data_IF_993955974057
#
_entry.id   IF_993955974057
#
_cell.length_a   1.000
_cell.length_b   1.000
_cell.length_c   1.000
_cell.angle_alpha   90.00
_cell.angle_beta   90.00
_cell.angle_gamma   90.00
#
_symmetry.space_group_name_H-M   'P 1'
#
loop_
_entity.id
_entity.type
_entity.pdbx_description
1 polymer ?
#
# COMPACT_ATOMS: atom_id res chain seq x y z
N UNK A 1 -9.54 -11.97 19.48
CA UNK A 1 -8.90 -11.50 18.98
C UNK A 1 -7.29 -10.82 19.42
N UNK A 2 -6.58 -11.02 18.84
CA UNK A 2 -5.07 -10.85 19.65
C UNK A 2 -4.35 -9.70 18.85
N UNK A 3 -3.56 -9.41 19.88
CA UNK A 3 -2.93 -7.98 19.67
C UNK A 3 -1.50 -7.96 18.84
N UNK A 4 -1.71 -8.06 17.66
CA UNK A 4 -0.64 -8.09 16.63
C UNK A 4 0.32 -6.88 16.27
N UNK A 5 1.37 -7.60 16.03
CA UNK A 5 2.02 -6.20 14.99
C UNK A 5 1.58 -6.25 13.67
N UNK A 6 1.81 -5.50 12.78
CA UNK A 6 1.22 -5.28 10.95
C UNK A 6 1.92 -6.37 10.83
N UNK A 7 3.06 -6.62 10.42
CA UNK A 7 3.94 -7.84 10.08
C UNK A 7 3.32 -9.17 10.62
N UNK A 8 2.93 -9.62 11.68
CA UNK A 8 2.48 -10.28 12.26
C UNK A 8 0.97 -11.07 11.96
N UNK A 9 0.66 -9.58 11.27
CA UNK A 9 -1.07 -9.46 11.04
C UNK A 9 -1.10 -10.15 9.65
N UNK A 10 -0.12 -9.51 8.56
CA UNK A 10 0.03 -10.27 7.57
C UNK A 10 0.58 -11.86 7.22
N UNK A 11 1.24 -12.08 8.00
CA UNK A 11 1.54 -13.40 8.52
C UNK A 11 0.61 -14.65 8.79
N UNK A 12 -0.72 -14.14 9.53
CA UNK A 12 -1.58 -14.32 10.15
C UNK A 12 -2.95 -14.74 8.83
N UNK A 13 -2.72 -13.37 7.75
CA UNK A 13 -3.43 -13.45 6.32
C UNK A 13 -3.68 -14.58 5.46
N UNK A 14 -1.41 -14.36 5.45
CA UNK A 14 -1.22 -15.75 4.86
C UNK A 14 -1.17 -16.80 4.92
N UNK A 15 -1.25 -17.31 6.43
CA UNK A 15 -1.53 -18.32 6.98
C UNK A 15 -3.05 -18.57 6.91
N UNK A 16 -3.98 -18.04 6.85
CA UNK A 16 -5.24 -18.22 6.68
C UNK A 16 -5.55 -18.82 5.03
N UNK A 17 -4.90 -17.87 4.01
CA UNK A 17 -5.21 -18.21 2.74
C UNK A 17 -4.47 -19.55 2.50
N UNK A 18 -3.65 -19.98 2.59
CA UNK A 18 -2.65 -20.88 2.37
C UNK A 18 -3.05 -22.39 2.80
N UNK A 19 -4.24 -22.21 4.36
CA UNK A 19 -4.92 -22.68 4.68
C UNK A 19 -6.19 -23.09 4.44
N UNK A 20 -7.08 -22.63 3.49
CA UNK A 20 -8.42 -22.49 2.72
C UNK A 20 -7.98 -22.93 1.12
N UNK A 21 -7.18 -22.67 0.51
CA UNK A 21 -6.90 -23.02 -0.85
C UNK A 21 -5.62 -23.72 -0.75
N UNK A 22 -5.49 -25.21 -1.44
CA UNK A 22 -4.08 -25.80 -1.33
C UNK A 22 -3.34 -25.24 -2.63
N UNK A 23 -4.56 -24.50 -3.35
CA UNK A 23 -4.05 -24.05 -4.81
C UNK A 23 -2.51 -22.83 -4.54
N UNK A 24 -3.13 -22.04 -3.32
CA UNK A 24 -1.82 -20.81 -2.87
C UNK A 24 -0.91 -21.34 -2.24
N UNK A 25 0.17 -20.69 -3.02
CA UNK A 25 1.77 -20.84 -2.70
C UNK A 25 2.25 -19.28 -2.76
N UNK A 26 3.18 -19.80 -1.75
CA UNK A 26 4.14 -18.77 -1.83
C UNK A 26 5.94 -18.38 -1.91
N UNK A 27 6.12 -18.11 -2.91
CA UNK A 27 8.00 -18.13 -2.99
C UNK A 27 8.26 -16.68 -3.20
N UNK A 28 9.72 -16.72 -3.65
CA UNK A 28 10.60 -15.81 -3.74
C UNK A 28 12.07 -15.81 -3.08
N UNK A 29 12.56 -14.69 -2.72
CA UNK A 29 14.24 -14.93 -2.07
C UNK A 29 13.62 -14.99 -0.69
N UNK A 30 14.25 -15.95 -0.01
CA UNK A 30 14.47 -16.11 1.31
C UNK A 30 13.25 -16.08 2.30
N UNK A 31 12.20 -16.78 1.15
CA UNK A 31 10.61 -16.71 1.87
C UNK A 31 10.39 -18.06 2.44
N UNK A 32 11.14 -19.27 1.94
CA UNK A 32 10.88 -20.27 2.46
C UNK A 32 11.29 -20.25 3.99
N UNK A 33 12.59 -21.33 3.71
CA UNK A 33 13.30 -21.55 5.05
C UNK A 33 13.58 -20.47 6.09
N UNK A 34 14.24 -19.18 5.64
CA UNK A 34 14.27 -17.69 6.37
C UNK A 34 13.10 -17.56 7.25
N UNK A 35 12.27 -17.76 5.96
CA UNK A 35 10.93 -16.94 6.35
C UNK A 35 10.78 -15.65 5.89
N UNK A 36 10.93 -14.83 5.46
CA UNK A 36 11.97 -13.45 4.26
C UNK A 36 12.45 -13.24 5.26
N UNK A 37 13.23 -12.04 4.68
CA UNK A 37 14.03 -11.13 5.39
C UNK A 37 13.39 -10.54 6.53
N UNK A 38 12.30 -10.34 6.37
CA UNK A 38 11.73 -8.94 7.22
C UNK A 38 10.60 -9.89 8.45
N UNK A 39 10.96 -11.64 7.41
CA UNK A 39 10.16 -12.55 9.06
C UNK A 39 9.08 -12.84 8.70
N UNK A 40 8.37 -12.30 7.40
CA UNK A 40 6.70 -11.80 6.99
C UNK A 40 6.32 -13.38 7.25
N UNK A 41 6.77 -14.75 6.66
CA UNK A 41 6.86 -15.89 6.05
C UNK A 41 7.20 -16.52 7.12
N UNK A 42 7.67 -16.71 8.10
CA UNK A 42 8.12 -17.16 9.40
C UNK A 42 7.18 -18.16 9.68
N UNK A 43 7.86 -19.80 9.69
CA UNK A 43 7.28 -20.76 10.49
C UNK A 43 5.63 -21.63 8.95
N UNK A 44 5.64 -20.74 8.22
CA UNK A 44 4.84 -21.28 6.85
C UNK A 44 4.98 -22.24 5.69
N UNK A 45 6.63 -22.48 5.59
CA UNK A 45 7.53 -23.63 4.92
C UNK A 45 6.82 -24.82 6.15
N UNK A 46 7.25 -24.61 6.88
CA UNK A 46 7.23 -25.97 8.73
C UNK A 46 5.88 -26.35 8.48
N UNK A 47 4.64 -25.29 8.41
CA UNK A 47 3.23 -25.42 8.18
C UNK A 47 2.78 -25.77 6.86
N UNK A 48 2.81 -25.79 6.35
CA UNK A 48 2.53 -25.94 4.85
C UNK A 48 3.32 -26.49 3.36
N UNK A 49 4.64 -26.99 3.92
CA UNK A 49 5.30 -27.71 3.06
C UNK A 49 6.33 -26.71 1.91
N UNK A 50 7.63 -27.46 1.50
CA UNK A 50 8.75 -27.04 0.55
C UNK A 50 7.39 -26.59 -0.92
N UNK A 51 6.54 -27.94 -0.93
CA UNK A 51 5.95 -27.53 -2.23
C UNK A 51 4.99 -26.26 -2.39
N UNK A 52 4.83 -25.33 -1.12
CA UNK A 52 4.09 -24.68 -1.14
C UNK A 52 4.52 -23.41 -0.66
N UNK A 53 5.37 -22.91 0.38
CA UNK A 53 6.55 -21.94 -0.16
C UNK A 53 7.53 -22.52 0.67
N UNK A 54 8.33 -21.45 -1.03
CA UNK A 54 9.56 -22.09 -1.29
C UNK A 54 10.56 -20.94 -1.90
N UNK A 55 12.04 -21.20 -1.21
CA UNK A 55 12.88 -20.13 -2.15
C UNK A 55 13.30 -20.39 -3.77
N UNK A 56 13.06 -18.98 -3.70
CA UNK A 56 13.72 -19.16 -5.55
C UNK A 56 15.26 -18.54 -6.06
N UNK A 57 16.00 -18.72 -7.09
CA UNK A 57 17.20 -17.37 -7.22
C UNK A 57 16.54 -16.87 -7.13
N UNK A 58 17.98 -15.46 -6.85
CA UNK A 58 17.49 -13.98 -6.95
C UNK A 58 17.31 -13.53 -8.47
N UNK A 59 16.57 -13.72 -9.03
CA UNK A 59 15.90 -13.20 -10.33
C UNK A 59 14.34 -12.48 -10.57
N UNK A 60 14.23 -11.74 -10.18
CA UNK A 60 12.63 -10.57 -9.72
C UNK A 60 11.71 -10.96 -11.44
N UNK A 61 12.23 -11.57 -12.26
CA UNK A 61 11.78 -11.49 -13.70
C UNK A 61 10.86 -12.56 -14.15
N UNK A 62 11.95 -13.87 -13.61
CA UNK A 62 11.73 -14.92 -13.22
C UNK A 62 10.88 -15.35 -12.64
N UNK A 63 10.91 -14.68 -11.14
CA UNK A 63 9.96 -14.79 -10.01
C UNK A 63 8.51 -14.83 -10.26
N UNK A 64 8.57 -12.94 -11.24
CA UNK A 64 7.40 -13.07 -11.98
C UNK A 64 6.77 -13.48 -12.95
N UNK A 65 7.88 -14.46 -14.17
CA UNK A 65 7.31 -15.29 -15.31
C UNK A 65 6.44 -16.93 -14.81
N UNK A 66 7.67 -16.86 -13.40
CA UNK A 66 7.11 -18.00 -12.82
C UNK A 66 5.37 -17.94 -12.24
N UNK A 67 5.47 -16.87 -11.39
CA UNK A 67 3.79 -16.36 -10.99
C UNK A 67 2.80 -16.68 -12.24
N UNK A 68 3.20 -15.71 -13.23
CA UNK A 68 2.45 -15.92 -14.37
C UNK A 68 1.77 -16.90 -14.81
N UNK A 69 2.65 -18.01 -14.95
CA UNK A 69 2.84 -19.48 -15.56
C UNK A 69 1.99 -20.49 -14.56
N UNK A 70 2.31 -20.19 -13.39
CA UNK A 70 1.12 -21.00 -12.05
C UNK A 70 -0.08 -20.19 -12.26
N UNK A 71 -0.39 -19.01 -12.44
CA UNK A 71 -1.79 -18.66 -12.67
C UNK A 71 -2.59 -19.42 -13.68
N UNK A 72 -2.10 -19.32 -14.97
CA UNK A 72 -2.07 -20.00 -16.10
C UNK A 72 -2.85 -21.13 -15.99
N UNK A 73 -2.52 -21.92 -15.12
CA UNK A 73 -2.36 -23.34 -14.76
C UNK A 73 -3.74 -23.34 -13.39
N UNK A 74 -4.15 -22.36 -12.67
CA UNK A 74 -4.82 -22.35 -11.66
C UNK A 74 -4.67 -22.31 -10.69
N UNK A 75 -3.14 -22.16 -10.41
CA UNK A 75 -2.73 -21.92 -9.19
C UNK A 75 -3.15 -20.27 -8.51
N UNK A 76 -2.89 -19.89 -7.29
CA UNK A 76 -2.74 -18.67 -7.17
C UNK A 76 -1.71 -17.61 -6.13
N UNK A 77 -0.59 -17.89 -7.01
CA UNK A 77 0.65 -17.39 -6.04
C UNK A 77 0.47 -16.15 -5.80
N UNK A 78 1.44 -16.05 -4.94
CA UNK A 78 2.01 -15.10 -3.94
C UNK A 78 3.88 -14.95 -3.75
N UNK A 79 3.87 -14.33 -5.18
CA UNK A 79 5.17 -13.63 -5.28
C UNK A 79 5.60 -12.47 -4.38
N UNK A 80 6.78 -12.98 -3.53
CA UNK A 80 7.55 -11.96 -2.67
C UNK A 80 9.14 -11.47 -4.05
N UNK A 81 8.77 -10.00 -3.82
CA UNK A 81 9.43 -9.20 -4.82
C UNK A 81 10.52 -8.33 -3.25
N UNK A 82 11.89 -8.83 -2.90
CA UNK A 82 12.21 -8.81 -1.67
C UNK A 82 12.32 -6.88 -1.07
N UNK A 83 12.39 -6.05 -2.24
CA UNK A 83 12.55 -4.54 -2.27
C UNK A 83 11.86 -4.21 -3.23
N UNK A 84 10.59 -2.75 -2.82
CA UNK A 84 10.17 -2.17 -4.19
C UNK A 84 11.20 -1.92 -5.40
N UNK A 85 12.21 -1.39 -4.82
CA UNK A 85 13.28 -0.75 -6.04
C UNK A 85 13.71 -2.29 -6.75
N UNK A 86 13.64 -3.15 -6.54
CA UNK A 86 13.62 -4.24 -7.16
C UNK A 86 13.01 -4.80 -8.07
N UNK A 87 11.63 -4.61 -8.20
CA UNK A 87 10.74 -4.54 -9.35
C UNK A 87 10.47 -4.14 -10.49
N UNK A 88 12.14 -2.82 -10.75
CA UNK A 88 12.34 -2.54 -12.00
C UNK A 88 12.67 -3.83 -12.79
N UNK A 89 13.21 -5.21 -12.15
CA UNK A 89 13.99 -6.21 -12.73
C UNK A 89 12.93 -6.93 -13.28
N UNK A 90 11.51 -6.77 -12.11
CA UNK A 90 10.06 -7.20 -12.86
C UNK A 90 9.73 -6.32 -14.06
N UNK A 91 9.15 -5.73 -13.92
CA UNK A 91 8.91 -4.67 -15.13
C UNK A 91 8.03 -5.03 -16.06
N UNK A 92 9.05 -5.73 -16.93
CA UNK A 92 7.98 -6.33 -17.94
C UNK A 92 7.18 -7.50 -18.07
N UNK A 93 7.46 -8.10 -16.54
CA UNK A 93 6.42 -9.17 -16.42
C UNK A 93 4.90 -8.24 -15.61
N UNK A 94 5.65 -7.51 -14.60
CA UNK A 94 4.27 -6.96 -13.93
C UNK A 94 3.69 -6.10 -14.97
N UNK A 95 3.76 -5.01 -15.56
CA UNK A 95 2.97 -4.21 -16.49
C UNK A 95 3.21 -4.30 -18.12
N UNK A 96 4.20 -5.28 -18.32
CA UNK A 96 3.90 -5.70 -19.73
C UNK A 96 3.08 -6.98 -19.97
N UNK A 97 3.06 -7.89 -19.18
CA UNK A 97 2.63 -9.01 -18.79
C UNK A 97 1.63 -9.08 -18.34
N UNK A 98 1.81 -9.32 -16.93
CA UNK A 98 0.44 -9.57 -15.87
C UNK A 98 -0.46 -8.43 -16.18
N UNK A 99 -0.13 -7.64 -16.04
CA UNK A 99 -1.65 -6.29 -16.31
C UNK A 99 -2.33 -6.46 -17.09
N UNK A 100 -1.85 -7.04 -18.12
CA UNK A 100 -2.94 -6.97 -19.93
C UNK A 100 -3.06 -8.35 -19.90
N UNK A 101 -2.66 -9.03 -19.30
CA UNK A 101 -2.96 -10.67 -19.91
C UNK A 101 -4.58 -11.01 -19.71
N UNK A 102 -5.26 -10.21 -18.73
CA UNK A 102 -6.91 -10.70 -18.40
C UNK A 102 -7.71 -9.72 -20.16
N UNK A 103 -6.54 -8.78 -20.08
CA UNK A 103 -7.46 -8.08 -21.69
C UNK A 103 -6.93 -8.96 -23.25
N UNK A 104 -5.58 -9.44 -23.13
CA UNK A 104 -5.28 -10.26 -24.13
C UNK A 104 -5.97 -11.40 -24.48
N UNK A 105 -6.10 -12.28 -23.39
CA UNK A 105 -7.05 -12.95 -23.23
C UNK A 105 -8.67 -12.92 -23.56
N UNK A 106 -9.28 -11.60 -23.82
CA UNK A 106 -10.63 -11.71 -23.59
C UNK A 106 -11.21 -11.41 -23.15
N UNK A 107 -11.12 -11.24 -21.86
CA UNK A 107 -11.76 -11.57 -20.09
C UNK A 107 -12.16 -13.57 -20.54
N UNK A 108 -11.68 -14.10 -20.77
CA UNK A 108 -12.21 -15.56 -20.73
C UNK A 108 -10.84 -16.14 -19.76
N UNK A 109 -9.82 -15.13 -19.11
CA UNK A 109 -8.83 -16.16 -18.22
C UNK A 109 -8.16 -15.43 -17.36
N UNK A 110 -8.37 -15.35 -15.76
CA UNK A 110 -7.96 -14.71 -14.91
C UNK A 110 -6.92 -14.77 -14.43
N UNK A 111 -6.49 -13.97 -13.79
CA UNK A 111 -5.03 -13.77 -13.08
C UNK A 111 -4.51 -13.41 -12.12
N UNK A 112 -4.95 -14.53 -11.01
CA UNK A 112 -4.90 -14.18 -9.48
C UNK A 112 -3.30 -14.33 -8.81
N UNK A 113 -2.91 -13.43 -9.09
CA UNK A 113 -1.55 -13.10 -8.24
C UNK A 113 -1.17 -12.14 -7.69
N UNK A 114 -0.55 -12.60 -6.40
CA UNK A 114 -0.49 -11.49 -5.09
C UNK A 114 0.74 -11.15 -5.31
N UNK A 115 0.87 -10.00 -5.90
CA UNK A 115 2.43 -9.22 -5.68
C UNK A 115 2.91 -8.96 -4.49
N UNK A 116 3.72 -9.19 -3.71
CA UNK A 116 4.08 -8.34 -2.32
C UNK A 116 5.33 -8.52 -2.13
N UNK A 117 5.61 -6.73 -2.17
CA UNK A 117 6.64 -6.14 -1.71
C UNK A 117 6.76 -4.89 -0.81
N UNK A 118 7.88 -5.21 0.08
CA UNK A 118 8.03 -3.82 1.16
C UNK A 118 8.40 -2.93 0.20
N UNK A 119 8.33 -1.82 0.85
CA UNK A 119 8.09 -0.49 0.71
C UNK A 119 8.58 0.77 1.42
N UNK A 120 9.02 2.11 1.23
CA UNK A 120 9.14 3.25 2.16
C UNK A 120 10.29 3.24 2.77
N UNK A 121 10.30 4.49 3.62
CA UNK A 121 11.36 4.57 4.61
C UNK A 121 11.67 4.23 6.05
N UNK A 122 12.07 5.28 6.71
CA UNK A 122 11.94 4.80 8.19
C UNK A 122 12.66 4.11 8.87
N UNK A 123 13.92 3.22 7.96
CA UNK A 123 14.17 1.80 9.00
C UNK A 123 15.88 2.49 8.44
N UNK A 124 16.08 3.36 8.03
CA UNK A 124 17.68 3.73 7.62
C UNK A 124 18.38 2.69 6.35
N UNK A 125 17.91 2.02 5.65
CA UNK A 125 18.30 1.15 4.50
C UNK A 125 19.17 1.72 3.51
N UNK A 126 19.81 0.96 2.48
CA UNK A 126 20.58 1.27 1.87
C UNK A 126 19.87 1.83 0.46
N UNK A 127 20.23 2.74 -0.57
CA UNK A 127 19.80 3.06 -1.71
C UNK A 127 18.63 1.66 -2.04
N UNK A 128 17.88 1.59 -2.97
CA UNK A 128 17.08 1.01 -3.35
C UNK A 128 16.10 0.26 -2.87
N UNK A 129 16.47 0.48 -1.58
CA UNK A 129 15.70 -0.40 -0.02
C UNK A 129 14.49 -0.05 0.68
N UNK A 130 14.07 1.41 0.12
CA UNK A 130 12.98 1.90 0.71
C UNK A 130 12.50 2.96 -0.48
N UNK A 131 12.80 2.74 -1.91
CA UNK A 131 11.97 3.77 -3.02
C UNK A 131 10.40 3.34 -2.85
N UNK A 132 9.80 4.54 -2.71
CA UNK A 132 8.50 4.73 -3.08
C UNK A 132 8.28 4.51 -5.03
N UNK A 133 8.02 3.75 -5.36
CA UNK A 133 7.60 3.11 -6.76
C UNK A 133 6.03 2.80 -7.11
N UNK A 134 5.12 3.42 -6.57
CA UNK A 134 3.90 3.38 -6.65
C UNK A 134 3.19 3.91 -7.63
N UNK A 135 3.69 4.99 -8.28
CA UNK A 135 3.38 5.82 -9.47
C UNK A 135 3.29 5.31 -11.05
N UNK A 136 4.73 4.27 -10.72
CA UNK A 136 5.19 3.26 -11.98
C UNK A 136 3.59 1.88 -12.06
N UNK A 137 3.14 1.91 -10.77
CA UNK A 137 2.36 1.12 -11.21
C UNK A 137 0.27 1.33 -11.12
N UNK A 138 0.19 2.47 -10.14
CA UNK A 138 -1.10 3.23 -10.52
C UNK A 138 -1.31 3.45 -11.86
N UNK A 139 -0.28 3.67 -12.48
CA UNK A 139 -0.55 4.19 -13.94
C UNK A 139 -0.94 3.32 -14.72
N UNK A 140 -0.65 1.94 -14.39
CA UNK A 140 -0.66 0.52 -15.30
C UNK A 140 -1.98 -0.32 -15.52
N UNK A 141 -3.45 -0.05 -16.21
CA UNK A 141 -4.41 -0.28 -16.19
C UNK A 141 -4.20 -1.70 -16.47
N UNK A 142 -5.23 -2.36 -15.67
CA UNK A 142 -5.51 -4.28 -15.39
C UNK A 142 -4.57 -4.52 -13.91
N UNK A 143 -3.69 -3.37 -13.75
CA UNK A 143 -3.29 -4.14 -11.99
C UNK A 143 -4.08 -3.46 -10.58
N UNK A 144 -4.67 -3.79 -9.69
CA UNK A 144 -4.64 -3.32 -8.51
C UNK A 144 -3.59 -3.03 -7.68
N UNK A 145 -3.97 -1.77 -6.89
CA UNK A 145 -2.33 -1.61 -6.03
C UNK A 145 -3.23 -0.94 -4.78
N UNK A 146 -2.69 -1.93 -3.57
CA UNK A 146 -3.18 -1.42 -2.55
C UNK A 146 -2.06 -1.86 -1.47
N UNK A 147 -2.33 -0.71 -0.05
CA UNK A 147 -1.28 -1.02 0.77
C UNK A 147 -2.48 -0.30 2.22
N UNK A 148 -1.76 -0.65 3.17
CA UNK A 148 -2.49 -0.63 4.50
C UNK A 148 -1.45 0.14 5.53
N UNK A 149 -2.08 0.92 6.59
CA UNK A 149 -1.98 1.99 7.36
C UNK A 149 -1.15 1.28 9.02
N UNK A 150 -2.26 0.09 9.03
CA UNK A 150 -2.56 -0.64 10.29
C UNK A 150 -3.02 -2.12 10.43
N UNK A 151 -2.06 -3.29 11.28
CA UNK A 151 -2.66 -4.26 11.63
C UNK A 151 -3.86 -4.45 10.77
N UNK A 152 -5.12 -4.29 11.01
CA UNK A 152 -6.54 -5.07 10.66
C UNK A 152 -6.60 -4.72 9.08
N UNK A 153 -6.03 -4.02 8.75
CA UNK A 153 -6.45 -3.24 7.20
C UNK A 153 -5.08 -4.35 6.93
N UNK A 154 -4.05 -4.30 7.19
CA UNK A 154 -3.14 -5.14 6.49
C UNK A 154 -3.17 -6.67 6.51
N UNK A 155 -4.14 -7.55 7.77
CA UNK A 155 -4.52 -8.71 7.64
C UNK A 155 -5.73 -8.74 6.22
N UNK A 156 -6.40 -7.61 6.71
CA UNK A 156 -8.23 -7.68 5.91
C UNK A 156 -7.66 -7.72 4.17
N UNK A 157 -6.60 -6.91 3.53
CA UNK A 157 -6.47 -6.47 2.59
C UNK A 157 -5.51 -7.55 2.04
N UNK A 158 -4.60 -8.27 2.50
CA UNK A 158 -3.52 -9.45 2.08
C UNK A 158 -4.42 -10.68 1.99
N UNK A 159 -5.39 -10.87 2.67
CA UNK A 159 -6.55 -12.16 2.29
C UNK A 159 -7.68 -11.47 1.02
N UNK A 160 -7.94 -10.35 1.14
CA UNK A 160 -8.66 -9.41 -0.40
C UNK A 160 -8.49 -9.96 -1.55
N UNK A 161 -6.53 -9.03 -1.68
CA UNK A 161 -6.01 -9.54 -2.66
C UNK A 161 -5.26 -10.95 -2.80
N UNK A 162 -5.35 -12.04 -2.51
CA UNK A 162 -5.17 -13.34 -2.82
C UNK A 162 -6.62 -13.89 -3.25
N UNK A 163 -7.73 -13.59 -2.43
CA UNK A 163 -8.75 -13.94 -3.08
C UNK A 163 -9.04 -13.25 -4.67
N UNK A 164 -8.89 -11.73 -4.65
CA UNK A 164 -8.93 -11.38 -6.14
C UNK A 164 -8.74 -12.24 -7.32
N UNK A 165 -9.75 -12.33 -8.75
CA UNK A 165 -9.23 -13.15 -9.59
C UNK A 165 -8.33 -11.89 -11.00
N UNK A 166 -7.89 -10.84 -10.17
CA UNK A 166 -7.37 -9.63 -11.52
C UNK A 166 -6.03 -9.60 -10.41
N UNK A 167 -5.05 -9.20 -10.78
CA UNK A 167 -3.66 -9.21 -10.65
C UNK A 167 -3.67 -7.92 -9.27
N UNK A 168 -2.69 -8.19 -8.14
CA UNK A 168 -2.74 -6.91 -7.31
C UNK A 168 -1.37 -6.76 -6.72
N UNK A 169 -1.18 -5.72 -6.48
CA UNK A 169 -0.23 -5.33 -5.99
C UNK A 169 -0.03 -5.21 -4.55
N UNK A 170 0.28 -5.66 -3.50
CA UNK A 170 0.25 -5.52 -2.13
C UNK A 170 1.77 -4.60 -1.25
N UNK A 171 1.24 -3.43 -1.43
CA UNK A 171 2.78 -2.51 -0.90
C UNK A 171 2.50 -2.56 0.64
N UNK A 172 3.79 -2.93 1.22
CA UNK A 172 4.29 -3.32 2.52
C UNK A 172 5.45 -2.45 3.11
N UNK A 173 4.73 -1.26 4.15
CA UNK A 173 5.22 -0.13 4.66
C UNK A 173 6.63 -1.08 6.11
N UNK A 174 7.80 -0.67 5.36
CA UNK A 174 8.42 -1.36 6.18
C UNK A 174 8.57 -0.34 7.83
N UNK A 175 8.29 1.27 7.48
CA UNK A 175 8.21 1.75 9.03
C UNK A 175 7.48 0.91 10.02
N UNK A 176 6.28 0.67 9.15
CA UNK A 176 4.96 -0.05 10.01
C UNK A 176 4.88 -1.42 10.30
N UNK A 177 5.93 -2.55 9.75
CA UNK A 177 6.22 -4.07 10.26
C UNK A 177 6.34 -3.69 11.82
N UNK A 178 7.11 -3.24 12.58
CA UNK A 178 6.98 -3.28 13.91
C UNK A 178 7.03 -1.85 15.37
N UNK A 179 6.20 -0.73 14.37
CA UNK A 179 6.21 0.46 15.12
C UNK A 179 5.00 0.51 15.71
N UNK A 180 3.68 -0.39 15.16
CA UNK A 180 2.61 -0.59 16.20
C UNK A 180 2.11 -2.13 16.37
N UNK A 181 1.20 -1.49 17.27
CA UNK A 181 0.08 -2.90 17.43
C UNK A 181 -1.06 -2.55 17.44
N UNK A 182 -2.24 -3.69 17.01
CA UNK A 182 -3.73 -3.62 16.95
C UNK A 182 -4.15 -4.65 17.25
N UNK A 183 -5.44 -4.85 17.50
CA UNK A 183 -6.52 -5.69 18.02
C UNK A 183 -7.20 -6.16 16.91
N UNK A 184 -6.60 -7.51 16.14
CA UNK A 184 -6.90 -8.58 15.36
C UNK A 184 -7.67 -9.42 15.05
N UNK A 185 -8.73 -9.31 14.46
CA UNK A 185 -10.04 -10.85 14.51
C UNK A 185 -8.85 -12.08 14.20
N UNK A 186 -8.84 -13.50 15.03
CA UNK A 186 -8.77 -14.58 14.65
C UNK A 186 -9.00 -15.18 13.78
N UNK A 187 -10.41 -14.90 13.49
CA UNK A 187 -10.97 -15.38 12.02
C UNK A 187 -11.09 -14.65 11.13
N UNK A 188 -11.45 -15.49 9.83
CA UNK A 188 -10.77 -14.67 8.61
C UNK A 188 -11.61 -13.95 8.14
N UNK A 189 -11.55 -12.72 8.16
CA UNK A 189 -11.86 -10.91 7.61
C UNK A 189 -11.54 -10.73 6.18
N UNK A 190 -11.92 -9.34 5.33
CA UNK A 190 -11.57 -9.12 4.08
C UNK A 190 -11.93 -7.50 4.07
N UNK A 191 -10.72 -7.15 3.48
CA UNK A 191 -11.44 -5.12 3.65
C UNK A 191 -11.64 -5.47 2.06
N UNK A 192 -12.20 -4.24 1.54
CA UNK A 192 -12.82 -4.23 0.16
C UNK A 192 -11.11 -3.91 -0.50
N UNK A 193 -10.88 -3.96 -2.16
CA UNK A 193 -9.66 -3.32 -2.55
C UNK A 193 -10.22 -2.38 -3.03
N UNK A 194 -10.94 -1.29 -2.88
CA UNK A 194 -11.56 -0.82 -3.95
C UNK A 194 -12.07 0.76 -3.02
N UNK A 195 -11.55 0.53 -1.89
CA UNK A 195 -12.58 1.83 -0.70
C UNK A 195 -11.51 2.38 0.22
N UNK A 196 -11.79 3.40 0.09
CA UNK A 196 -11.02 4.31 1.44
C UNK A 196 -11.60 4.30 2.84
N UNK A 197 -11.05 4.88 3.51
CA UNK A 197 -11.56 4.60 4.96
C UNK A 197 -11.53 6.17 5.60
N UNK A 198 -12.74 6.67 6.12
CA UNK A 198 -12.17 7.68 6.99
C UNK A 198 -11.98 7.27 8.38
N UNK A 199 -10.76 7.45 8.80
CA UNK A 199 -10.01 7.08 10.02
C UNK A 199 -10.27 7.73 11.22
N UNK A 200 -10.30 9.01 10.81
CA UNK A 200 -10.83 10.35 12.08
C UNK A 200 -12.31 11.35 11.34
N UNK A 201 -13.27 11.63 11.80
CA UNK A 201 -13.98 12.16 11.63
C UNK A 201 -13.96 13.72 11.74
N UNK A 202 -13.90 14.37 11.19
CA UNK A 202 -13.59 16.64 11.02
C UNK A 202 -14.65 16.83 10.44
N UNK A 203 -14.60 18.38 10.32
CA UNK A 203 -15.84 19.07 9.71
C UNK A 203 -14.60 20.46 8.83
N UNK A 204 -13.26 20.45 9.19
CA UNK A 204 -12.90 21.89 8.99
C UNK A 204 -11.74 22.05 7.73
N UNK A 205 -11.22 20.71 7.61
CA UNK A 205 -10.18 19.98 6.68
C UNK A 205 -10.30 18.84 6.26
N UNK A 206 -9.67 18.46 5.28
CA UNK A 206 -9.84 16.85 4.60
C UNK A 206 -8.00 16.79 4.74
N UNK A 207 -7.74 15.69 5.47
CA UNK A 207 -5.91 14.78 5.07
C UNK A 207 -6.33 13.80 4.23
N UNK A 208 -5.84 13.58 3.24
CA UNK A 208 -6.15 12.21 2.36
C UNK A 208 -4.75 11.56 2.06
N UNK A 209 -4.49 10.74 3.13
CA UNK A 209 -2.76 9.69 3.31
C UNK A 209 -3.45 8.24 2.91
N UNK A 210 -2.19 7.76 2.82
CA UNK A 210 -2.23 6.11 2.41
C UNK A 210 -1.00 5.33 3.37
N UNK A 211 -0.81 4.49 3.89
CA UNK A 211 -0.14 3.38 4.05
C UNK A 211 0.53 4.31 5.23
N UNK A 212 2.01 4.86 5.77
CA UNK A 212 2.70 5.60 7.31
C UNK A 212 2.24 6.65 7.38
N UNK A 213 1.57 7.44 6.31
CA UNK A 213 1.69 8.78 6.01
C UNK A 213 0.43 8.83 7.07
N UNK A 214 -0.83 8.26 6.88
CA UNK A 214 -1.69 8.32 7.70
C UNK A 214 -1.88 8.50 9.30
N UNK A 215 -0.85 7.76 9.72
CA UNK A 215 -0.45 8.11 11.12
C UNK A 215 0.51 9.55 11.60
N UNK A 216 0.68 9.83 10.51
CA UNK A 216 1.62 11.09 10.67
C UNK A 216 0.53 12.09 10.61
N UNK A 217 -0.26 12.02 9.49
CA UNK A 217 -1.76 12.58 9.58
C UNK A 217 -2.83 12.41 10.65
N UNK A 218 -2.89 11.32 10.99
CA UNK A 218 -3.54 11.38 12.74
C UNK A 218 -3.19 11.86 13.34
N UNK A 219 -1.47 12.20 13.56
CA UNK A 219 -0.58 13.32 14.92
C UNK A 219 -0.73 14.34 14.47
N UNK A 220 -0.98 15.03 13.53
CA UNK A 220 -0.95 16.52 12.64
C UNK A 220 -2.52 17.16 12.88
N UNK A 221 -3.51 15.95 13.08
CA UNK A 221 -4.90 16.21 13.62
C UNK A 221 -5.05 16.58 14.73
N UNK A 222 -4.40 15.10 16.00
CA UNK A 222 -4.20 15.72 16.99
C UNK A 222 -3.68 16.94 17.60
N UNK A 223 -3.01 17.42 16.67
CA UNK A 223 -2.11 19.35 16.87
C UNK A 223 -2.81 20.03 16.88
N UNK A 224 -3.74 19.80 15.33
CA UNK A 224 -4.79 20.75 15.29
C UNK A 224 -5.73 21.23 15.93
N UNK A 225 -6.51 19.67 16.41
CA UNK A 225 -7.47 19.51 17.43
C UNK A 225 -7.39 20.62 18.68
N UNK A 226 -6.17 20.91 18.97
CA UNK A 226 -5.63 22.06 20.17
C UNK A 226 -5.97 22.74 20.15
N UNK A 227 -6.14 23.68 18.58
CA UNK A 227 -6.34 24.89 18.32
C UNK A 227 -8.05 25.24 18.00
N UNK A 228 -8.68 23.76 18.02
CA UNK A 228 -9.82 24.09 17.80
C UNK A 228 -10.11 23.70 16.16
N UNK A 229 -9.11 22.97 15.06
CA UNK A 229 -9.45 22.67 13.98
C UNK A 229 -9.67 21.55 13.92
N UNK A 230 -10.66 21.15 13.23
CA UNK A 230 -11.31 19.50 13.38
C UNK A 230 -11.01 19.05 12.04
N UNK A 231 -9.88 18.28 11.81
CA UNK A 231 -9.54 17.72 10.71
C UNK A 231 -10.19 16.07 10.68
N UNK A 232 -10.99 15.77 8.99
CA UNK A 232 -10.77 14.54 9.09
C UNK A 232 -9.95 13.84 8.42
N UNK A 233 -9.43 12.62 8.57
CA UNK A 233 -8.18 11.80 8.23
C UNK A 233 -8.93 10.64 7.45
N UNK A 234 -8.46 10.79 5.94
CA UNK A 234 -8.57 9.66 4.90
C UNK A 234 -7.93 8.83 4.70
N UNK A 235 -8.02 7.38 5.28
CA UNK A 235 -6.87 6.48 4.72
C UNK A 235 -7.26 5.74 3.49
N UNK A 236 -6.49 6.11 2.23
CA UNK A 236 -6.67 5.36 0.82
C UNK A 236 -7.06 4.10 0.37
N UNK A 237 -6.40 3.95 1.35
CA UNK A 237 -5.51 1.96 1.44
C UNK A 237 -5.58 1.26 -0.09
N UNK A 238 -6.66 2.01 -1.33
CA UNK A 238 -6.61 1.86 -2.85
C UNK A 238 -5.90 2.59 -3.79
N UNK A 239 -4.74 2.64 -3.88
CA UNK A 239 -4.13 3.74 -4.59
C UNK A 239 -4.76 3.17 -6.80
N UNK A 240 -5.35 2.16 -6.55
CA UNK A 240 -5.44 1.42 -8.04
C UNK A 240 -6.39 0.71 -7.75
N UNK A 241 -7.91 1.00 -7.98
CA UNK A 241 -8.22 2.50 -7.81
C UNK A 241 -8.71 2.97 -6.83
N UNK A 242 -8.30 4.46 -7.18
CA UNK A 242 -9.14 5.35 -5.97
C UNK A 242 -9.94 5.68 -5.77
N UNK A 243 -10.82 5.08 -4.48
CA UNK A 243 -11.85 5.75 -4.17
C UNK A 243 -12.28 7.64 -4.05
N UNK A 244 -12.77 8.05 -5.10
CA UNK A 244 -12.79 9.49 -5.26
C UNK A 244 -13.89 9.48 -4.30
N UNK A 245 -15.36 8.78 -4.62
CA UNK A 245 -16.51 9.19 -3.53
C UNK A 245 -16.31 9.51 -2.51
N UNK A 246 -15.43 8.63 -1.87
CA UNK A 246 -15.45 9.44 -0.40
C UNK A 246 -14.33 10.51 0.01
N UNK A 247 -13.72 10.65 -0.41
CA UNK A 247 -12.93 12.08 -1.46
C UNK A 247 -13.52 12.92 -1.08
N UNK A 248 -14.87 13.01 -2.24
CA UNK A 248 -15.43 13.96 -2.63
C UNK A 248 -16.72 14.54 -1.62
N UNK A 249 -16.88 13.29 -0.67
CA UNK A 249 -17.84 13.29 0.29
C UNK A 249 -17.14 14.29 1.60
N UNK A 250 -16.28 13.82 1.53
CA UNK A 250 -15.35 14.57 2.84
C UNK A 250 -15.22 16.02 2.49
N UNK A 251 -14.74 16.45 1.40
CA UNK A 251 -14.57 17.91 0.57
C UNK A 251 -15.74 18.55 0.51
N UNK A 252 -16.90 18.18 0.26
CA UNK A 252 -18.00 19.07 0.50
C UNK A 252 -18.72 19.03 1.93
N UNK A 253 -18.11 18.39 2.61
CA UNK A 253 -18.21 18.96 4.21
C UNK A 253 -17.14 20.06 4.49
N UNK A 254 -15.92 19.60 4.62
CA UNK A 254 -14.81 20.33 4.83
C UNK A 254 -14.04 21.76 4.20
N UNK A 255 -14.27 21.43 2.51
CA UNK A 255 -14.42 22.55 1.55
C UNK A 255 -12.69 23.12 1.70
N UNK A 256 -12.12 21.94 2.49
CA UNK A 256 -10.32 22.49 2.50
C UNK A 256 -9.83 20.88 2.23
N UNK A 257 -8.26 20.80 1.64
CA UNK A 257 -7.56 19.68 1.43
C UNK A 257 -6.60 19.80 1.62
N UNK A 258 -6.00 18.70 1.98
CA UNK A 258 -4.56 17.99 1.88
C UNK A 258 -4.05 16.66 1.48
N UNK A 259 -3.16 16.46 0.30
CA UNK A 259 -3.47 15.36 0.18
C UNK A 259 -1.27 15.21 0.62
N UNK A 260 -1.51 13.58 0.92
CA UNK A 260 -0.21 13.38 2.11
C UNK A 260 0.14 12.41 1.15
N UNK A 261 1.67 12.14 0.78
CA UNK A 261 2.12 11.36 0.75
C UNK A 261 3.65 10.95 0.72
N UNK A 262 4.71 9.76 0.76
CA UNK A 262 5.78 9.59 1.60
C UNK A 262 6.47 9.83 -0.31
N UNK A 263 5.94 9.40 -1.29
CA UNK A 263 6.46 9.15 -2.75
C UNK A 263 7.16 10.75 -2.83
N UNK A 264 7.62 10.82 -3.92
CA UNK A 264 8.45 12.39 -4.49
C UNK A 264 7.08 12.99 -4.87
N UNK A 265 7.26 14.44 -5.10
CA UNK A 265 5.74 14.98 -5.16
C UNK A 265 5.75 14.78 -6.80
N UNK A 266 6.70 14.69 -7.93
CA UNK A 266 6.54 14.63 -9.19
C UNK A 266 5.63 13.22 -9.33
N UNK A 267 4.68 13.22 -10.02
CA UNK A 267 3.93 12.10 -10.78
C UNK A 267 3.09 11.85 -9.56
N UNK A 268 3.24 11.33 -8.20
CA UNK A 268 3.06 10.76 -7.49
C UNK A 268 1.51 10.82 -7.43
N UNK A 269 1.36 9.42 -6.77
CA UNK A 269 -0.30 9.39 -6.09
C UNK A 269 -1.23 10.68 -5.72
N UNK A 270 -0.36 11.70 -5.45
CA UNK A 270 -1.35 12.44 -4.74
C UNK A 270 -1.19 14.14 -5.71
N UNK A 271 -0.79 13.96 -6.52
CA UNK A 271 -0.71 14.81 -7.82
C UNK A 271 -1.78 14.24 -8.54
N UNK A 272 -2.60 12.94 -9.05
CA UNK A 272 -3.52 12.15 -9.66
C UNK A 272 -5.15 12.91 -8.40
N UNK A 273 -4.67 12.41 -7.22
CA UNK A 273 -5.87 12.59 -6.15
C UNK A 273 -6.41 14.31 -6.69
N UNK A 274 -5.38 15.06 -6.58
CA UNK A 274 -4.96 16.67 -7.02
C UNK A 274 -5.71 16.81 -7.80
N UNK A 275 -5.72 16.24 -8.89
CA UNK A 275 -6.30 16.22 -10.39
C UNK A 275 -7.56 15.80 -10.58
N UNK A 276 -7.48 15.05 -9.79
CA UNK A 276 -9.20 14.47 -9.65
C UNK A 276 -10.26 15.27 -9.41
N UNK A 277 -9.60 15.78 -7.97
CA UNK A 277 -9.92 17.22 -7.02
C UNK A 277 -10.87 18.17 -7.96
N UNK A 278 -9.11 18.46 -8.46
CA UNK A 278 -9.51 19.83 -9.47
C UNK A 278 -10.62 20.10 -10.82
N UNK A 279 -10.46 18.75 -11.36
CA UNK A 279 -11.54 18.24 -12.39
C UNK A 279 -12.91 18.42 -11.47
N UNK A 280 -13.27 17.57 -10.42
CA UNK A 280 -14.87 17.58 -10.14
C UNK A 280 -15.26 18.35 -8.66
N UNK A 281 -14.06 18.43 -7.83
CA UNK A 281 -14.89 19.14 -6.77
C UNK A 281 -14.19 20.78 -6.55
N UNK A 282 -13.25 21.14 -7.60
CA UNK A 282 -12.72 22.71 -7.88
C UNK A 282 -13.81 23.73 -7.08
N UNK A 283 -15.03 23.85 -7.51
CA UNK A 283 -16.31 24.54 -7.20
C UNK A 283 -16.70 24.44 -5.67
N UNK A 284 -16.38 23.32 -5.16
CA UNK A 284 -16.25 22.77 -3.69
C UNK A 284 -15.05 23.52 -2.83
N UNK A 285 -14.32 23.98 -3.48
CA UNK A 285 -13.24 24.32 -2.47
C UNK A 285 -13.33 25.99 -2.43
N UNK A 286 -12.56 25.89 -0.40
CA UNK A 286 -12.69 27.67 0.06
C UNK A 286 -11.37 27.66 -0.06
N UNK A 287 -10.61 26.82 -0.54
CA UNK A 287 -8.76 27.06 -0.68
C UNK A 287 -7.99 25.95 -1.69
N UNK A 288 -6.69 26.45 -1.95
CA UNK A 288 -5.68 25.77 -2.91
C UNK A 288 -5.97 24.55 -2.50
N UNK A 289 -5.83 23.53 -3.24
CA UNK A 289 -5.48 22.07 -2.65
C UNK A 289 -4.23 22.26 -2.27
N UNK A 290 -3.98 21.21 -0.95
CA UNK A 290 -2.42 21.24 -0.34
C UNK A 290 -1.83 20.04 -0.52
N UNK A 291 -0.31 20.26 -1.01
CA UNK A 291 0.40 19.22 -0.93
C UNK A 291 1.30 18.50 -0.14
N UNK A 292 1.43 17.60 0.72
CA UNK A 292 3.05 17.48 1.56
C UNK A 292 2.83 15.98 1.06
N UNK A 293 4.42 16.11 0.43
CA UNK A 293 5.29 14.63 -0.34
C UNK A 293 6.48 15.20 -0.03
N UNK A 294 7.28 13.91 -0.05
CA UNK A 294 8.75 14.25 -0.34
C UNK A 294 9.40 14.98 -1.69
N UNK A 295 10.72 15.77 -1.15
CA UNK A 295 11.43 16.39 -2.53
C UNK A 295 11.65 15.56 -3.54
N UNK A 296 11.32 16.14 -4.66
CA UNK A 296 12.13 15.40 -6.05
C UNK A 296 13.48 15.28 -6.13
N UNK A 297 13.57 14.08 -5.27
CA UNK A 297 15.00 13.66 -5.44
C UNK A 297 14.92 12.12 -5.54
N UNK A 298 16.62 11.64 -6.05
CA UNK A 298 16.50 10.16 -5.29
C UNK A 298 16.13 9.78 -3.73
N UNK A 299 15.51 8.89 -3.29
CA UNK A 299 15.55 8.64 -1.87
C UNK A 299 16.76 8.47 -1.13
N UNK A 300 17.25 9.13 -0.54
CA UNK A 300 18.17 9.37 0.15
C UNK A 300 18.78 7.98 1.06
N UNK A 301 20.01 7.25 1.77
CA UNK A 301 20.36 6.42 2.71
C UNK A 301 20.76 6.90 4.14
N UNK A 302 20.58 6.33 4.96
CA UNK A 302 20.81 6.41 6.38
C UNK A 302 19.78 7.31 6.86
N UNK A 303 20.46 8.57 7.90
CA UNK A 303 19.88 9.37 8.59
C UNK A 303 19.35 10.93 7.84
N UNK A 304 19.93 10.83 6.66
CA UNK A 304 19.19 11.85 5.56
C UNK A 304 17.91 11.48 5.62
N UNK A 305 17.46 10.45 5.55
CA UNK A 305 15.96 9.81 5.40
C UNK A 305 15.30 10.37 5.66
N UNK A 306 15.41 11.06 7.32
CA UNK A 306 14.84 11.77 8.31
C UNK A 306 14.39 13.66 8.19
N UNK A 307 14.82 13.67 7.40
CA UNK A 307 14.72 15.25 6.03
C UNK A 307 14.04 15.25 5.00
N UNK A 308 14.30 13.98 5.22
CA UNK A 308 13.51 13.65 3.30
C UNK A 308 12.16 13.14 3.32
N UNK A 309 11.50 12.46 4.49
CA UNK A 309 10.02 11.81 4.86
C UNK A 309 9.08 12.70 5.10
N UNK A 310 8.39 13.06 4.57
CA UNK A 310 7.20 13.77 5.40
C UNK A 310 6.63 13.46 6.71
N UNK A 311 6.70 14.18 7.32
CA UNK A 311 5.99 13.71 9.31
C UNK A 311 4.96 14.59 9.35
N UNK A 312 4.36 14.46 10.75
CA UNK A 312 3.22 15.28 11.04
C UNK A 312 3.79 16.90 11.10
N UNK A 313 4.87 17.39 11.42
CA UNK A 313 4.74 19.07 12.00
C UNK A 313 4.68 19.33 10.07
N UNK A 314 5.45 18.69 8.86
CA UNK A 314 4.97 19.29 7.48
C UNK A 314 3.44 19.12 7.05
N UNK A 315 2.60 18.39 7.60
CA UNK A 315 1.33 18.44 7.79
C UNK A 315 0.98 19.33 8.30
N UNK A 316 1.26 19.34 9.62
CA UNK A 316 0.39 20.22 10.60
C UNK A 316 0.67 21.55 9.89
N UNK A 317 1.73 21.96 9.84
CA UNK A 317 1.96 23.17 9.03
C UNK A 317 1.21 24.05 7.54
N UNK A 318 1.12 22.71 6.42
CA UNK A 318 0.33 22.55 5.09
C UNK A 318 -0.79 22.90 5.40
N UNK A 319 -1.40 22.01 6.50
CA UNK A 319 -3.03 22.22 7.03
C UNK A 319 -3.87 23.49 7.64
N UNK A 320 -2.43 24.11 8.50
CA UNK A 320 -3.05 25.31 9.16
C UNK A 320 -2.87 26.35 7.88
N UNK A 321 -1.66 26.53 6.69
CA UNK A 321 -2.05 27.36 5.73
C UNK A 321 -3.17 26.97 4.99
N UNK A 322 -2.96 25.89 4.41
CA UNK A 322 -4.72 25.86 3.80
C UNK A 322 -5.56 26.34 4.83
N UNK A 323 -6.09 26.23 6.11
CA UNK A 323 -6.96 26.16 6.89
C UNK A 323 -7.25 28.02 6.63
N UNK A 324 -6.29 28.54 6.99
CA UNK A 324 -6.43 29.91 6.82
C UNK A 324 -6.44 31.38 5.80
N UNK A 325 -6.24 30.25 4.79
CA UNK A 325 -6.72 30.99 3.28
C UNK A 325 -7.91 31.37 3.29
#
# INVERSE_FOLDING_TARGET
MAKMTYIKAITSGLDQVLSDDPKTLIFGEDVGKNGGVFRTTVDLQDKFGEDRVFDTPLAESGILGLAIGLSLTGWRPIPEIQFMGFTFEAMDGIVGQLARDHYRFGGQKNFPVTIRTPFGGGTHTAEMHADNLENYFVSTPGLRVVTASNPYDAKGLVISAVESDDPVLFMENLKLYRSMKDEVPDDKYTVPLDSAKVVREGTDITLVAYSAEVNEALTAADALAKDNISAEVIDLRSLSPIDTDTIYASIDKTHKVVVIQEAQRMAGVGAVVASDIAEDKIMSLDAPIGRVAAPDSVYPFAQAENDWIPNSDDIEAKAREIFNY
#
